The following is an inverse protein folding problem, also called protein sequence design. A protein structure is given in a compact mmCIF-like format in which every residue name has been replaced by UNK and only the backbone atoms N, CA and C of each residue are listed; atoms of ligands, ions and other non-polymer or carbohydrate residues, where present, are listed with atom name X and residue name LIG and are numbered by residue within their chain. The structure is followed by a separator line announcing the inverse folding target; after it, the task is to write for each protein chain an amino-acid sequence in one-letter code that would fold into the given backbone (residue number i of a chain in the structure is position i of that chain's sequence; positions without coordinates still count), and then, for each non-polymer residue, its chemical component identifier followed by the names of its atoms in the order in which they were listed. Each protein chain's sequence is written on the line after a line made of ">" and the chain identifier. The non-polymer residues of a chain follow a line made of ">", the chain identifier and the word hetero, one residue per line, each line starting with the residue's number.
data_IF_067474867002
#
_entry.id   IF_067474867002
#
_cell.length_a   1.000
_cell.length_b   1.000
_cell.length_c   1.000
_cell.angle_alpha   90.00
_cell.angle_beta   90.00
_cell.angle_gamma   90.00
#
_symmetry.space_group_name_H-M   'P 1'
#
loop_
_entity.id
_entity.type
_entity.pdbx_description
1 polymer ?
#
# COMPACT_ATOMS: atom_id res chain seq x y z
N UNK A 1 -26.62 30.69 -10.59
CA UNK A 1 -26.37 29.40 -9.93
C UNK A 1 -25.30 28.70 -9.82
N UNK A 2 -25.15 28.25 -8.63
CA UNK A 2 -24.29 27.21 -8.22
C UNK A 2 -24.12 25.36 -8.81
N UNK A 3 -22.84 25.75 -9.51
CA UNK A 3 -22.79 24.37 -10.44
C UNK A 3 -22.80 23.20 -9.43
N UNK A 4 -23.75 22.11 -9.01
CA UNK A 4 -23.64 20.79 -8.33
C UNK A 4 -22.00 20.06 -9.05
N UNK A 5 -21.36 19.98 -8.47
CA UNK A 5 -20.13 19.23 -8.57
C UNK A 5 -20.74 17.58 -8.17
N UNK A 6 -20.56 16.61 -9.62
CA UNK A 6 -20.69 15.91 -9.66
C UNK A 6 -19.84 14.91 -8.72
N UNK A 7 -20.61 14.65 -7.81
CA UNK A 7 -19.88 13.44 -6.84
C UNK A 7 -19.07 12.40 -7.60
N UNK A 8 -17.87 12.42 -8.08
CA UNK A 8 -17.67 11.40 -8.68
C UNK A 8 -17.38 9.92 -7.76
N UNK A 9 -18.00 9.22 -8.15
CA UNK A 9 -18.22 7.42 -7.46
C UNK A 9 -16.71 7.68 -7.67
N UNK A 10 -16.41 7.04 -6.45
CA UNK A 10 -14.40 6.57 -6.02
C UNK A 10 -14.89 5.20 -6.71
N UNK A 11 -14.43 4.87 -7.79
CA UNK A 11 -13.95 3.65 -8.40
C UNK A 11 -13.20 2.68 -7.94
N UNK A 12 -12.38 3.16 -6.33
CA UNK A 12 -11.58 2.22 -5.52
C UNK A 12 -12.42 2.14 -4.36
N UNK A 13 -12.48 0.86 -4.16
CA UNK A 13 -13.40 0.79 -2.51
C UNK A 13 -12.22 1.52 -1.27
N UNK A 14 -12.80 1.55 -0.47
CA UNK A 14 -12.46 1.85 1.12
C UNK A 14 -11.68 1.04 2.02
N UNK A 15 -12.42 -0.13 1.35
CA UNK A 15 -12.20 -1.20 2.43
C UNK A 15 -11.97 -2.46 1.16
N UNK A 16 -11.11 -3.85 2.07
CA UNK A 16 -11.42 -5.15 0.79
C UNK A 16 -12.86 -5.11 0.65
N UNK A 17 -12.68 -5.67 -0.66
CA UNK A 17 -13.85 -6.56 -1.28
C UNK A 17 -13.81 -8.12 -1.30
N UNK A 18 -14.71 -8.80 -1.45
CA UNK A 18 -14.91 -10.20 -2.18
C UNK A 18 -14.61 -9.95 -3.23
N UNK A 19 -13.78 -10.96 -3.44
CA UNK A 19 -13.18 -11.27 -4.92
C UNK A 19 -14.92 -12.48 -5.87
N UNK A 20 -15.43 -11.35 -7.05
CA UNK A 20 -16.47 -12.05 -7.70
C UNK A 20 -15.51 -13.11 -8.76
N UNK A 21 -14.54 -13.04 -8.97
CA UNK A 21 -13.92 -14.01 -10.09
C UNK A 21 -12.47 -14.64 -9.73
N UNK A 22 -12.20 -15.39 -10.55
CA UNK A 22 -10.45 -16.23 -9.98
C UNK A 22 -9.71 -15.21 -10.88
N UNK A 23 -8.50 -14.97 -9.99
CA UNK A 23 -7.18 -13.89 -10.57
C UNK A 23 -6.00 -14.40 -9.98
N UNK A 24 -4.66 -13.52 -10.39
CA UNK A 24 -3.69 -13.90 -9.83
C UNK A 24 -3.19 -12.79 -8.61
N UNK A 25 -2.73 -12.80 -7.71
CA UNK A 25 -2.35 -11.77 -6.46
C UNK A 25 -1.13 -11.32 -7.34
N UNK A 26 -0.63 -9.82 -7.08
CA UNK A 26 -0.05 -9.01 -7.93
C UNK A 26 1.39 -8.90 -7.18
N UNK A 27 1.15 -9.62 -5.74
CA UNK A 27 2.11 -9.85 -4.99
C UNK A 27 2.91 -10.83 -5.05
N UNK A 28 1.88 -12.01 -4.54
CA UNK A 28 2.56 -13.61 -3.80
C UNK A 28 2.49 -14.50 -4.81
N UNK A 29 1.67 -13.91 -5.92
CA UNK A 29 1.73 -14.49 -7.29
C UNK A 29 0.56 -15.99 -7.49
N UNK A 30 0.45 -16.22 -6.36
CA UNK A 30 -0.81 -17.06 -6.02
C UNK A 30 -2.14 -16.98 -6.52
N UNK A 31 -3.30 -17.98 -7.15
CA UNK A 31 -4.32 -17.78 -7.13
C UNK A 31 -5.00 -16.90 -6.17
N UNK A 32 -5.89 -16.00 -6.44
CA UNK A 32 -6.99 -15.57 -5.99
C UNK A 32 -8.45 -16.27 -5.96
N UNK A 33 -9.18 -17.07 -5.27
CA UNK A 33 -10.38 -17.77 -5.42
C UNK A 33 -11.51 -16.60 -5.67
N UNK A 34 -12.91 -17.28 -5.73
CA UNK A 34 -13.77 -16.48 -5.48
C UNK A 34 -14.15 -16.53 -4.04
N UNK A 35 -14.82 -15.30 -3.66
CA UNK A 35 -15.18 -14.88 -2.23
C UNK A 35 -13.71 -14.99 -1.45
N UNK A 36 -12.50 -14.76 -1.93
CA UNK A 36 -11.56 -14.09 -0.91
C UNK A 36 -11.68 -13.09 -0.82
N UNK A 37 -10.97 -12.26 0.15
CA UNK A 37 -10.78 -10.55 0.61
C UNK A 37 -9.17 -10.37 -0.76
N UNK A 38 -9.74 -9.54 -1.49
CA UNK A 38 -8.86 -8.47 -2.16
C UNK A 38 -9.20 -7.22 -1.80
N UNK A 39 -7.65 -6.60 -2.43
CA UNK A 39 -7.74 -5.10 -2.10
C UNK A 39 -6.75 -4.86 -3.20
N UNK A 40 -7.15 -3.76 -4.01
CA UNK A 40 -6.83 -3.28 -5.19
C UNK A 40 -5.00 -2.96 -5.26
N UNK A 41 -4.44 -3.62 -6.29
CA UNK A 41 -3.06 -3.36 -6.06
C UNK A 41 -2.61 -1.72 -7.52
N UNK A 42 -2.01 -1.24 -7.10
CA UNK A 42 -1.79 0.12 -8.04
C UNK A 42 -0.81 -0.59 -8.77
N UNK A 43 -0.31 -0.65 -10.18
CA UNK A 43 0.92 -0.56 -10.98
C UNK A 43 0.79 0.14 -12.00
N UNK A 44 2.15 1.65 -12.34
CA UNK A 44 0.77 2.34 -12.83
C UNK A 44 -0.30 2.84 -13.42
N UNK A 45 -0.49 2.51 -14.86
CA UNK A 45 -2.05 2.33 -15.04
C UNK A 45 -2.64 1.14 -14.96
N UNK A 46 -2.22 0.03 -14.77
CA UNK A 46 -2.83 -1.37 -14.36
C UNK A 46 -4.33 -1.06 -13.17
N UNK A 47 -5.21 -1.58 -13.09
CA UNK A 47 -5.84 -1.91 -12.21
C UNK A 47 -5.90 -3.49 -12.13
N UNK A 48 -4.73 -3.84 -11.07
CA UNK A 48 -4.77 -5.06 -10.46
C UNK A 48 -4.97 -5.23 -9.29
N UNK A 49 -4.80 -6.92 -8.74
CA UNK A 49 -5.77 -6.88 -7.34
C UNK A 49 -4.31 -7.79 -6.68
N UNK A 50 -4.87 -7.84 -5.24
CA UNK A 50 -3.93 -8.72 -4.49
C UNK A 50 -4.81 -9.30 -3.18
N UNK A 51 -4.36 -10.52 -2.81
CA UNK A 51 -4.78 -11.12 -1.51
C UNK A 51 -4.76 -9.74 -0.69
N UNK A 52 -6.19 -9.26 0.01
CA UNK A 52 -6.01 -8.71 1.34
C UNK A 52 -4.60 -8.68 2.20
N UNK A 53 -4.68 -9.95 2.72
CA UNK A 53 -3.10 -9.97 3.33
C UNK A 53 -1.79 -9.44 2.46
N UNK A 54 -1.35 -9.56 1.65
CA UNK A 54 -0.59 -9.36 0.71
C UNK A 54 -0.36 -8.23 0.69
N UNK A 55 0.82 -7.22 1.73
CA UNK A 55 0.91 -5.59 1.43
C UNK A 55 1.27 -5.06 0.03
N UNK A 56 0.61 -4.36 -0.07
CA UNK A 56 1.08 -2.91 -1.36
C UNK A 56 1.57 -1.90 -0.51
N UNK A 57 3.30 -1.62 0.04
CA UNK A 57 3.54 -0.40 0.98
C UNK A 57 4.39 0.58 -0.10
N UNK A 58 3.93 2.30 0.20
CA UNK A 58 4.46 2.65 0.21
C UNK A 58 5.87 3.68 0.88
N UNK A 59 6.89 3.16 0.46
CA UNK A 59 8.02 3.98 1.41
C UNK A 59 7.56 5.68 1.21
N UNK A 60 7.63 6.07 2.23
CA UNK A 60 7.57 7.54 2.28
C UNK A 60 8.66 8.38 2.90
N UNK A 61 9.41 8.78 2.12
CA UNK A 61 10.78 9.42 2.88
C UNK A 61 10.73 10.50 4.16
N UNK A 62 9.36 10.70 3.34
CA UNK A 62 8.94 11.99 4.96
C UNK A 62 7.97 12.01 4.69
N UNK A 63 6.66 11.66 6.08
CA UNK A 63 5.66 12.10 6.17
C UNK A 63 5.00 13.14 6.50
N UNK A 64 4.17 13.78 6.06
CA UNK A 64 3.82 14.84 6.22
C UNK A 64 2.78 15.28 7.49
N UNK A 65 2.29 14.23 7.72
CA UNK A 65 1.41 14.33 9.17
C UNK A 65 1.71 12.69 9.99
N UNK A 66 1.68 13.13 11.12
CA UNK A 66 2.08 12.17 12.52
C UNK A 66 0.64 10.99 12.36
N UNK A 67 1.55 9.74 12.70
CA UNK A 67 0.61 8.71 12.70
C UNK A 67 1.54 7.50 13.65
N UNK A 68 0.74 6.66 13.86
CA UNK A 68 0.85 5.54 14.83
C UNK A 68 1.44 4.77 14.19
N UNK A 69 2.51 3.87 14.38
CA UNK A 69 3.02 2.55 13.95
C UNK A 69 1.54 1.59 13.93
N UNK A 70 1.07 1.03 12.80
CA UNK A 70 0.60 -0.38 13.22
C UNK A 70 1.26 -1.80 13.63
N UNK A 71 1.77 -1.30 14.41
CA UNK A 71 2.66 -2.79 15.06
C UNK A 71 3.33 -2.39 16.40
N UNK A 72 3.89 -1.59 16.76
CA UNK A 72 4.78 -0.94 17.97
C UNK A 72 4.07 -0.15 18.62
N UNK A 73 3.13 0.74 17.91
CA UNK A 73 2.24 2.38 18.43
C UNK A 73 3.53 3.25 18.61
N UNK A 74 4.44 3.19 18.10
CA UNK A 74 5.09 3.79 17.89
C UNK A 74 4.88 5.64 16.99
N UNK A 75 5.41 6.87 17.86
CA UNK A 75 4.91 7.85 17.25
C UNK A 75 5.27 8.44 15.81
N UNK A 76 5.14 7.82 14.90
CA UNK A 76 5.88 8.90 13.62
C UNK A 76 5.50 9.97 13.42
N UNK A 77 6.66 11.02 13.71
CA UNK A 77 6.68 12.51 13.87
C UNK A 77 6.42 12.55 12.15
N UNK A 78 5.97 13.99 11.95
CA UNK A 78 6.41 14.80 10.56
C UNK A 78 8.01 14.92 10.30
N UNK A 79 7.92 14.66 9.11
CA UNK A 79 9.07 14.19 7.97
C UNK A 79 10.22 13.13 8.01
N UNK A 80 9.38 11.98 9.41
CA UNK A 80 10.15 10.67 9.25
C UNK A 80 9.84 9.92 8.33
N UNK A 81 10.67 9.28 8.14
CA UNK A 81 10.48 7.74 6.86
C UNK A 81 9.48 6.78 7.32
N UNK A 82 9.13 6.13 6.94
CA UNK A 82 8.76 4.68 6.70
C UNK A 82 7.35 4.50 5.87
N UNK A 83 6.99 3.74 6.03
CA UNK A 83 5.77 2.97 4.75
C UNK A 83 4.33 3.27 5.52
N UNK A 84 3.57 2.99 4.15
CA UNK A 84 2.37 3.66 4.18
C UNK A 84 1.38 2.77 3.75
N UNK A 85 -0.07 2.24 3.93
CA UNK A 85 -0.94 1.41 2.90
C UNK A 85 -2.20 1.90 3.09
N UNK A 86 -3.14 1.90 1.68
CA UNK A 86 -4.12 2.64 1.79
C UNK A 86 -5.10 2.20 2.53
N UNK A 87 -5.12 0.94 2.85
CA UNK A 87 -5.94 -0.11 3.59
C UNK A 87 -5.70 -0.58 4.77
N UNK A 88 -4.02 -0.91 4.90
CA UNK A 88 -3.82 -1.29 6.09
C UNK A 88 -2.66 -0.27 7.14
N UNK A 89 -3.00 0.55 6.84
CA UNK A 89 -2.20 1.63 8.32
C UNK A 89 -0.61 2.26 7.12
N UNK A 90 -0.23 2.73 8.81
CA UNK A 90 1.48 3.26 8.62
C UNK A 90 2.81 2.23 9.45
N UNK A 91 3.77 1.96 9.36
CA UNK A 91 4.66 1.53 10.00
C UNK A 91 5.77 2.35 9.93
N UNK A 92 6.14 2.30 10.65
CA UNK A 92 7.85 3.14 11.14
C UNK A 92 8.62 2.55 10.18
N UNK A 93 9.91 2.61 9.78
CA UNK A 93 10.85 1.68 9.18
C UNK A 93 11.38 0.51 9.47
N UNK A 94 11.40 0.46 10.98
CA UNK A 94 11.72 -0.80 11.33
C UNK A 94 10.76 -1.82 11.18
N UNK A 95 9.75 -1.45 11.63
CA UNK A 95 8.09 -2.17 11.39
C UNK A 95 7.66 -2.61 10.07
N UNK A 96 8.29 -1.79 9.09
CA UNK A 96 7.88 -2.13 7.20
C UNK A 96 8.99 -3.01 7.45
N UNK A 97 10.26 -2.91 7.33
CA UNK A 97 10.99 -3.97 6.99
C UNK A 97 10.96 -5.40 7.68
N UNK A 98 10.29 -5.69 8.56
CA UNK A 98 10.05 -7.46 9.27
C UNK A 98 8.95 -7.30 8.40
N UNK A 99 8.00 -6.76 7.44
CA UNK A 99 7.00 -7.44 6.33
C UNK A 99 7.58 -8.06 5.33
N UNK A 100 8.65 -8.07 4.84
CA UNK A 100 9.47 -8.64 3.80
C UNK A 100 9.34 -10.49 4.08
N UNK A 101 9.43 -10.89 3.28
CA UNK A 101 9.29 -11.16 1.80
C UNK A 101 7.74 -10.90 1.31
N UNK A 102 6.31 -10.86 2.41
CA UNK A 102 4.89 -10.56 2.04
C UNK A 102 4.98 -9.57 1.49
N UNK A 103 5.62 -8.52 0.86
CA UNK A 103 4.97 -7.41 1.00
C UNK A 103 5.35 -6.74 -0.58
N UNK A 104 4.65 -5.68 -1.45
CA UNK A 104 5.28 -5.32 -2.84
C UNK A 104 5.69 -3.59 -1.94
N UNK A 105 6.68 -3.52 -2.06
CA UNK A 105 7.09 -1.99 -1.64
C UNK A 105 7.22 -1.17 -3.01
N UNK A 106 5.93 -0.42 -3.01
CA UNK A 106 6.03 0.89 -3.94
C UNK A 106 7.29 2.45 -4.01
N UNK A 107 7.52 2.87 -4.79
CA UNK A 107 8.70 3.39 -5.14
C UNK A 107 8.33 4.56 -5.86
N UNK A 108 8.71 5.98 -5.41
CA UNK A 108 8.87 6.95 -6.77
C UNK A 108 10.01 7.04 -7.27
N UNK A 109 10.60 6.66 -8.53
CA UNK A 109 11.57 7.49 -9.45
C UNK A 109 12.52 7.77 -8.40
N UNK A 110 12.44 9.02 -7.89
CA UNK A 110 13.29 9.89 -7.30
C UNK A 110 13.94 8.76 -6.28
N UNK A 111 13.18 7.72 -5.41
CA UNK A 111 13.29 7.07 -4.70
C UNK A 111 14.58 5.68 -4.86
N UNK A 112 14.06 5.71 -6.53
CA UNK A 112 14.85 4.66 -7.12
C UNK A 112 16.39 5.15 -7.27
N UNK A 113 16.56 6.43 -8.11
CA UNK A 113 17.80 6.87 -8.61
C UNK A 113 18.73 6.92 -7.83
N UNK A 114 17.97 7.34 -5.73
CA UNK A 114 18.92 8.09 -4.71
C UNK A 114 19.12 6.70 -4.59
N UNK A 115 19.10 4.86 -4.72
CA UNK A 115 19.18 3.77 -4.07
C UNK A 115 18.84 3.59 -2.84
N UNK A 116 17.39 4.39 -2.32
CA UNK A 116 17.39 4.55 -1.31
C UNK A 116 16.69 3.26 -1.17
N UNK A 117 16.43 2.15 -2.04
CA UNK A 117 15.51 0.66 -1.69
C UNK A 117 16.73 0.08 -1.76
N UNK A 118 18.03 -0.27 -2.08
CA UNK A 118 19.21 -1.35 -2.01
C UNK A 118 19.60 -1.34 -0.28
N UNK A 119 19.75 -0.31 0.25
CA UNK A 119 20.12 0.16 1.46
C UNK A 119 18.85 -0.79 2.38
N UNK A 120 17.43 -0.57 2.42
CA UNK A 120 16.17 -1.58 2.52
C UNK A 120 16.24 -3.02 2.48
N UNK A 121 16.67 -3.33 1.43
CA UNK A 121 17.01 -4.68 0.64
C UNK A 121 17.84 -5.65 1.29
N UNK A 122 19.03 -4.63 1.87
CA UNK A 122 20.62 -5.26 2.20
C UNK A 122 20.36 -6.07 3.93
#
# INVERSE_FOLDING_TARGET
>A
MKKRRRFSNRLIPNEPIESKYEGICSVCKRPIEKNEFISPFFDSDKNLWRHHSCKQLFYLNRFIYENECNICSYLINKNKSGYWSKHNGVWCEDCGETLFPKVYVAYSHYQEDLNLLKKLRA
#
